data_IF_081084688094
#
_entry.id   IF_081084688094
#
_cell.length_a   1.000
_cell.length_b   1.000
_cell.length_c   1.000
_cell.angle_alpha   90.00
_cell.angle_beta   90.00
_cell.angle_gamma   90.00
#
_symmetry.space_group_name_H-M   'P 1'
#
loop_
_entity.id
_entity.type
_entity.pdbx_description
1 polymer ?
#
# COMPACT_ATOMS: atom_id res chain seq x y z
N UNK A 1 12.34 7.12 15.51
CA UNK A 1 11.35 7.11 14.57
C UNK A 1 11.98 6.00 13.08
N UNK A 2 11.25 4.81 13.18
CA UNK A 2 11.08 3.78 11.98
C UNK A 2 10.42 3.88 10.90
N UNK A 3 11.33 4.56 9.77
CA UNK A 3 9.71 4.75 8.84
C UNK A 3 9.39 3.70 8.32
N UNK A 4 9.68 2.27 8.46
CA UNK A 4 8.52 1.39 8.31
C UNK A 4 8.05 1.40 9.24
N UNK A 5 7.90 1.40 10.61
CA UNK A 5 7.04 1.88 11.58
C UNK A 5 6.15 2.66 11.66
N UNK A 6 6.24 3.54 11.08
CA UNK A 6 5.31 4.58 10.71
C UNK A 6 4.59 4.65 9.63
N UNK A 7 4.66 4.30 7.98
CA UNK A 7 4.34 3.73 7.21
C UNK A 7 3.00 2.94 7.32
N UNK A 8 3.19 1.40 8.37
CA UNK A 8 2.86 0.56 8.55
C UNK A 8 1.53 1.29 9.78
N UNK A 9 1.92 2.34 10.16
CA UNK A 9 0.58 2.95 11.11
C UNK A 9 -0.02 3.81 10.09
N UNK A 10 0.37 4.56 9.17
CA UNK A 10 -0.55 4.83 8.16
C UNK A 10 -1.40 3.83 7.45
N UNK A 11 -1.26 2.70 7.25
CA UNK A 11 -1.48 1.93 6.57
C UNK A 11 -2.96 2.01 7.08
N UNK A 12 -2.97 1.71 8.46
CA UNK A 12 -3.96 1.51 9.31
C UNK A 12 -4.79 2.60 9.68
N UNK A 13 -4.40 3.52 9.27
CA UNK A 13 -5.01 5.09 9.39
C UNK A 13 -5.92 5.11 7.78
N UNK A 14 -5.14 4.90 7.08
CA UNK A 14 -6.24 5.14 5.63
C UNK A 14 -7.18 3.87 5.67
N UNK A 15 -6.93 2.39 6.36
CA UNK A 15 -7.72 1.51 6.22
C UNK A 15 -8.88 1.67 7.34
N UNK A 16 -8.51 2.56 8.04
CA UNK A 16 -10.07 2.80 9.18
C UNK A 16 -10.56 4.04 8.63
N UNK A 17 -10.25 4.71 7.68
CA UNK A 17 -10.90 5.69 7.13
C UNK A 17 -11.96 5.33 5.84
N UNK A 18 -11.53 4.30 5.41
CA UNK A 18 -11.92 3.39 3.83
C UNK A 18 -12.91 2.66 4.28
N UNK A 19 -12.60 2.00 5.89
CA UNK A 19 -13.98 1.56 6.59
C UNK A 19 -15.13 2.02 7.37
N UNK A 20 -14.43 3.58 7.50
CA UNK A 20 -15.66 4.88 7.94
C UNK A 20 -16.46 5.09 6.55
N UNK A 21 -15.55 5.56 5.75
CA UNK A 21 -16.19 6.21 3.90
C UNK A 21 -17.49 4.87 3.72
N UNK A 22 -16.99 3.44 3.71
CA UNK A 22 -17.71 2.33 3.24
C UNK A 22 -19.02 2.68 4.22
N UNK A 23 -19.05 2.84 5.67
CA UNK A 23 -20.42 2.91 6.09
C UNK A 23 -20.98 3.72 6.75
N UNK A 24 -20.37 5.23 5.90
CA UNK A 24 -21.15 6.64 5.71
C UNK A 24 -21.69 6.51 4.50
N UNK A 25 -23.71 6.38 4.53
CA UNK A 25 -24.75 6.44 3.63
C UNK A 25 -24.29 7.15 2.46
N UNK A 26 -24.67 6.88 1.30
CA UNK A 26 -24.23 8.12 -0.27
C UNK A 26 -25.05 9.25 -0.28
N UNK A 27 -25.85 8.78 0.83
CA UNK A 27 -26.92 10.52 0.83
C UNK A 27 -25.88 11.44 2.00
N UNK A 28 -25.05 11.01 2.82
CA UNK A 28 -24.45 12.29 3.36
C UNK A 28 -22.96 12.35 2.68
N UNK A 29 -23.31 13.15 1.31
CA UNK A 29 -22.11 13.43 1.09
C UNK A 29 -20.77 14.47 1.46
N UNK A 30 -21.46 15.16 2.85
CA UNK A 30 -20.43 16.09 3.01
C UNK A 30 -19.46 15.33 3.92
N UNK A 31 -19.97 14.07 4.69
CA UNK A 31 -19.10 13.80 5.39
C UNK A 31 -18.18 12.35 4.69
N UNK A 32 -19.00 11.89 3.36
CA UNK A 32 -17.78 11.46 2.39
C UNK A 32 -16.83 11.66 1.87
N UNK A 33 -17.61 13.21 1.44
CA UNK A 33 -15.99 14.17 0.80
C UNK A 33 -15.10 14.37 1.91
N UNK A 34 -15.52 14.70 3.53
CA UNK A 34 -14.47 14.75 4.44
C UNK A 34 -13.53 13.76 4.56
N UNK A 35 -13.95 12.17 4.80
CA UNK A 35 -13.11 10.89 4.70
C UNK A 35 -12.54 10.98 3.37
N UNK A 36 -12.37 11.48 2.17
CA UNK A 36 -12.10 11.42 0.88
C UNK A 36 -10.98 12.51 0.86
N UNK A 37 -11.05 13.86 1.54
CA UNK A 37 -9.80 14.43 1.83
C UNK A 37 -9.05 14.30 2.76
N UNK A 38 -9.79 13.84 3.84
CA UNK A 38 -8.83 12.68 5.21
C UNK A 38 -7.78 11.58 4.58
N UNK A 39 -8.34 10.92 3.63
CA UNK A 39 -7.37 10.48 3.01
C UNK A 39 -6.52 10.97 1.65
N UNK A 40 -6.92 11.58 1.07
CA UNK A 40 -5.55 12.01 0.08
C UNK A 40 -4.64 12.68 0.50
N UNK A 41 -5.24 12.92 1.87
CA UNK A 41 -3.68 13.85 2.97
C UNK A 41 -2.90 12.39 3.36
N UNK A 42 -3.75 11.83 4.12
CA UNK A 42 -2.57 10.63 4.66
C UNK A 42 -1.85 9.52 3.57
N UNK A 43 -2.75 9.56 2.38
CA UNK A 43 -1.77 9.07 1.06
C UNK A 43 -1.07 9.90 0.49
N UNK A 44 -0.76 11.41 0.52
CA UNK A 44 0.10 12.12 0.15
C UNK A 44 1.40 11.91 1.08
N UNK A 45 1.21 12.19 1.76
CA UNK A 45 2.46 12.48 3.40
C UNK A 45 2.88 10.70 2.90
N UNK A 46 2.19 9.45 3.09
CA UNK A 46 2.42 7.90 2.73
C UNK A 46 3.83 8.16 1.28
N UNK A 47 2.92 8.18 0.60
CA UNK A 47 3.78 8.29 -0.92
C UNK A 47 5.16 9.07 -0.98
N UNK A 48 4.91 10.29 -0.37
CA UNK A 48 6.18 11.33 0.00
C UNK A 48 7.33 10.22 0.54
N UNK A 49 7.03 10.03 1.85
CA UNK A 49 7.63 9.59 2.42
C UNK A 49 8.40 7.68 1.87
N UNK A 50 7.19 7.30 1.19
CA UNK A 50 7.86 6.17 0.21
C UNK A 50 8.83 6.42 -1.13
N UNK A 51 8.58 7.67 -1.40
CA UNK A 51 9.63 8.49 -2.89
C UNK A 51 10.86 8.66 -2.21
N UNK A 52 11.36 9.37 -0.94
CA UNK A 52 12.22 9.88 -0.41
C UNK A 52 13.68 9.03 0.50
N UNK A 53 12.22 7.78 1.12
CA UNK A 53 13.17 6.96 1.54
C UNK A 53 13.27 5.60 0.71
N UNK A 54 12.67 4.98 0.24
CA UNK A 54 12.06 3.88 -0.30
C UNK A 54 12.59 3.77 -2.36
N UNK A 55 12.27 4.70 -2.84
CA UNK A 55 12.16 5.00 -4.49
C UNK A 55 13.04 5.81 -4.81
N UNK A 56 14.30 6.49 -4.16
CA UNK A 56 15.57 6.72 -4.13
C UNK A 56 16.85 5.71 -3.53
N UNK A 57 16.50 4.96 -3.06
CA UNK A 57 17.28 3.53 -3.38
C UNK A 57 17.16 3.13 -4.83
N UNK A 58 17.74 3.32 -5.34
CA UNK A 58 17.94 2.88 -6.82
C UNK A 58 17.66 1.46 -6.52
N UNK A 59 16.70 0.97 -7.09
CA UNK A 59 16.63 -0.62 -7.62
C UNK A 59 18.29 -0.65 -7.70
N UNK A 60 18.82 -2.33 -7.34
CA UNK A 60 20.12 -2.62 -7.89
C UNK A 60 19.72 -2.42 -9.25
N UNK A 61 19.73 -2.13 -10.24
CA UNK A 61 19.78 -2.44 -11.76
C UNK A 61 20.96 -3.28 -11.91
N UNK A 62 20.89 -4.87 -12.30
CA UNK A 62 21.71 -5.65 -12.55
C UNK A 62 23.24 -5.40 -11.90
N UNK A 63 23.86 -4.96 -10.94
CA UNK A 63 25.09 -5.57 -10.20
C UNK A 63 25.37 -4.73 -8.93
N UNK A 64 24.92 -5.19 -7.29
CA UNK A 64 25.74 -4.65 -5.98
C UNK A 64 24.56 -5.75 -5.14
N UNK A 65 24.83 -6.94 -5.50
CA UNK A 65 24.44 -8.15 -4.34
C UNK A 65 25.42 -8.34 -3.43
N UNK A 66 24.88 -7.39 -2.14
CA UNK A 66 25.66 -7.17 -0.76
C UNK A 66 24.80 -7.74 0.42
N UNK A 67 23.80 -6.45 0.39
CA UNK A 67 23.01 -6.49 1.64
C UNK A 67 21.46 -7.43 1.61
N UNK A 68 21.26 -7.89 0.39
CA UNK A 68 19.70 -8.66 0.15
C UNK A 68 19.87 -9.73 0.13
N UNK A 69 21.04 -10.60 0.43
CA UNK A 69 21.19 -11.54 0.61
C UNK A 69 20.72 -12.81 2.23
N UNK A 70 20.51 -11.65 2.95
CA UNK A 70 20.79 -12.15 4.35
C UNK A 70 19.40 -12.60 5.11
N UNK A 71 18.00 -11.85 4.31
CA UNK A 71 17.07 -11.81 4.80
C UNK A 71 15.77 -12.92 3.89
N UNK A 72 15.76 -12.71 2.76
CA UNK A 72 15.15 -13.75 1.67
C UNK A 72 16.12 -14.09 0.96
N UNK A 73 16.31 -15.37 0.43
CA UNK A 73 16.91 -16.61 -0.46
C UNK A 73 16.72 -15.25 -2.03
N UNK A 74 17.62 -14.92 -2.42
CA UNK A 74 17.60 -14.67 -3.86
C UNK A 74 16.06 -15.27 -4.82
N UNK A 75 16.23 -17.00 -4.57
CA UNK A 75 15.22 -17.77 -5.48
C UNK A 75 13.85 -16.88 -4.97
N UNK A 76 13.24 -16.61 -3.70
CA UNK A 76 12.11 -16.31 -3.38
C UNK A 76 11.69 -14.77 -3.67
N UNK A 77 12.36 -14.16 -3.78
CA UNK A 77 11.92 -12.61 -4.00
C UNK A 77 11.62 -12.54 -6.14
N UNK A 78 12.15 -13.19 -6.72
CA UNK A 78 12.39 -13.98 -8.17
C UNK A 78 10.40 -14.78 -8.47
N UNK A 79 10.07 -15.42 -7.24
CA UNK A 79 9.27 -16.21 -7.45
C UNK A 79 7.95 -15.20 -6.86
N UNK A 80 8.10 -14.61 -5.69
CA UNK A 80 7.33 -13.82 -5.21
C UNK A 80 7.20 -12.66 -6.37
N UNK A 81 8.28 -12.22 -7.27
CA UNK A 81 7.48 -10.93 -8.26
C UNK A 81 7.02 -11.97 -9.63
N UNK A 82 7.21 -13.35 -10.01
CA UNK A 82 6.03 -14.23 -10.85
C UNK A 82 5.19 -14.04 -10.00
N UNK A 83 4.46 -14.64 -8.82
CA UNK A 83 3.05 -14.46 -8.20
C UNK A 83 2.55 -13.20 -8.60
N UNK A 84 3.26 -12.13 -8.31
CA UNK A 84 2.85 -10.92 -8.22
C UNK A 84 2.18 -10.23 -9.61
N UNK A 85 3.13 -10.95 -10.40
CA UNK A 85 3.04 -10.07 -12.17
C UNK A 85 1.67 -11.02 -12.45
N UNK A 86 1.74 -12.33 -12.01
CA UNK A 86 0.74 -13.15 -12.07
C UNK A 86 -0.62 -12.63 -11.46
N UNK A 87 -0.82 -12.36 -10.56
CA UNK A 87 -1.64 -12.10 -9.69
C UNK A 87 -2.61 -10.61 -10.14
N UNK A 88 -1.65 -9.57 -11.01
CA UNK A 88 -2.27 -8.35 -12.10
C UNK A 88 -3.19 -8.67 -12.80
N UNK A 89 -3.59 -9.96 -13.18
CA UNK A 89 -4.51 -10.34 -14.23
C UNK A 89 -5.69 -10.21 -13.42
N UNK A 90 -5.62 -11.19 -12.34
CA UNK A 90 -6.95 -11.55 -11.34
C UNK A 90 -7.01 -10.41 -10.33
N UNK A 91 -6.40 -9.29 -10.34
CA UNK A 91 -6.53 -8.43 -9.83
C UNK A 91 -8.10 -7.46 -10.15
N UNK A 92 -8.59 -7.07 -9.47
CA UNK A 92 -10.51 -6.46 -9.90
C UNK A 92 -9.65 -5.00 -10.15
N UNK A 93 -9.97 -4.66 -11.33
CA UNK A 93 -9.69 -3.73 -12.40
C UNK A 93 -10.13 -2.14 -12.02
N UNK A 94 -11.43 -2.25 -10.55
CA UNK A 94 -12.58 -1.52 -10.17
C UNK A 94 -11.67 -2.04 -8.16
N UNK A 95 -11.16 -0.94 -7.85
CA UNK A 95 -10.65 -1.29 -6.30
C UNK A 95 -11.30 -1.58 -5.32
N UNK A 96 -12.85 -1.11 -5.82
CA UNK A 96 -14.43 -1.32 -4.92
C UNK A 96 -14.94 -3.16 -5.01
N UNK A 97 -14.38 -3.69 -6.13
CA UNK A 97 -15.38 -5.00 -6.43
C UNK A 97 -14.22 -5.69 -6.02
N UNK A 98 -13.24 -5.82 -4.83
CA UNK A 98 -12.82 -7.03 -3.67
C UNK A 98 -13.48 -6.49 -2.80
N UNK A 99 -14.03 -7.58 -1.78
CA UNK A 99 -14.41 -7.68 -0.84
C UNK A 99 -13.36 -7.23 0.13
N UNK A 100 -13.62 -5.77 1.13
CA UNK A 100 -12.77 -6.06 2.09
C UNK A 100 -12.45 -6.87 3.17
N UNK A 101 -11.02 -6.97 3.13
CA UNK A 101 -10.55 -8.35 3.57
C UNK A 101 -10.82 -8.67 5.53
N UNK A 102 -11.84 -7.51 5.78
CA UNK A 102 -12.27 -7.87 7.46
C UNK A 102 -13.77 -8.26 7.14
N UNK A 103 -14.21 -9.39 6.14
CA UNK A 103 -15.34 -10.13 6.73
C UNK A 103 -14.96 -11.28 7.02
N UNK A 104 -14.84 -11.59 8.12
CA UNK A 104 -15.15 -13.01 8.41
C UNK A 104 -14.88 -12.66 10.47
#
# INVERSE_FOLDING_TARGET
>A
MDAIVLLREDHKTVEKLFKRFEKTSDDDTAERRRIADEVIEELTVHAWIEEKFFAREPHPTRRTTSWRASAMGRNRLTELGGELEAGKKQAPRDPLAVPSSDSK
#
